data_IF_338345141564
#
_entry.id   IF_338345141564
#
_cell.length_a   1.000
_cell.length_b   1.000
_cell.length_c   1.000
_cell.angle_alpha   90.00
_cell.angle_beta   90.00
_cell.angle_gamma   90.00
#
_symmetry.space_group_name_H-M   'P 1'
#
loop_
_entity.id
_entity.type
_entity.pdbx_description
1 polymer ?
#
# COMPACT_ATOMS: atom_id res chain seq x y z
N UNK A 1 26.96 -3.67 6.31
CA UNK A 1 27.69 -5.13 6.20
C UNK A 1 26.80 -5.94 5.90
N UNK A 2 25.49 -6.33 6.81
CA UNK A 2 24.70 -7.46 6.13
C UNK A 2 23.90 -7.43 4.94
N UNK A 3 23.32 -5.91 4.20
CA UNK A 3 23.41 -5.99 2.75
C UNK A 3 24.43 -5.93 1.77
N UNK A 4 25.78 -6.35 1.86
CA UNK A 4 26.53 -6.42 1.26
C UNK A 4 26.55 -8.33 1.01
N UNK A 5 26.34 -9.15 2.27
CA UNK A 5 26.18 -10.38 2.43
C UNK A 5 25.35 -11.03 1.09
N UNK A 6 24.10 -10.19 1.75
CA UNK A 6 22.81 -10.75 1.04
C UNK A 6 22.75 -10.30 -0.20
N UNK A 7 23.32 -9.70 -1.12
CA UNK A 7 23.68 -9.58 -2.43
C UNK A 7 24.73 -10.55 -2.88
N UNK A 8 25.84 -10.32 -2.25
CA UNK A 8 26.78 -11.41 -2.59
C UNK A 8 26.55 -12.95 -2.22
N UNK A 9 25.44 -13.17 -1.65
CA UNK A 9 24.21 -14.76 -1.58
C UNK A 9 23.97 -14.52 -3.34
N UNK A 10 23.14 -13.54 -3.25
CA UNK A 10 22.05 -13.76 -4.66
C UNK A 10 23.02 -13.58 -5.87
N UNK A 11 24.57 -13.43 -5.88
CA UNK A 11 24.80 -13.48 -7.11
C UNK A 11 25.36 -14.54 -7.31
N UNK A 12 25.81 -15.52 -5.87
CA UNK A 12 26.22 -16.76 -6.69
C UNK A 12 25.10 -17.64 -6.53
N UNK A 13 24.05 -17.37 -6.06
CA UNK A 13 22.52 -18.32 -6.59
C UNK A 13 22.49 -18.18 -7.75
N UNK A 14 22.61 -17.19 -8.41
CA UNK A 14 22.57 -16.76 -10.02
C UNK A 14 23.38 -17.28 -10.41
N UNK A 15 25.17 -17.08 -10.38
CA UNK A 15 26.01 -17.68 -10.95
C UNK A 15 25.65 -19.42 -10.79
N UNK A 16 25.20 -20.22 -9.46
CA UNK A 16 25.05 -21.32 -9.78
C UNK A 16 23.76 -21.59 -10.84
N UNK A 17 22.95 -20.91 -10.90
CA UNK A 17 21.57 -21.53 -11.71
C UNK A 17 22.27 -21.60 -13.39
N UNK A 18 23.17 -20.47 -13.60
CA UNK A 18 23.80 -20.45 -14.87
C UNK A 18 24.47 -21.83 -15.26
N UNK A 19 25.44 -21.65 -14.27
CA UNK A 19 26.45 -22.90 -14.12
C UNK A 19 25.65 -24.07 -14.13
N UNK A 20 24.70 -24.76 -14.09
CA UNK A 20 23.63 -25.73 -14.21
C UNK A 20 23.48 -25.63 -15.13
N UNK A 21 22.64 -23.97 -15.69
CA UNK A 21 22.15 -24.29 -17.45
C UNK A 21 23.02 -24.88 -18.13
N UNK A 22 24.79 -24.12 -18.37
CA UNK A 22 25.48 -24.50 -19.16
C UNK A 22 25.80 -25.94 -19.38
N UNK A 23 26.03 -26.71 -17.63
CA UNK A 23 26.13 -28.16 -17.47
C UNK A 23 25.44 -29.03 -18.28
N UNK A 24 24.06 -28.39 -17.88
CA UNK A 24 23.11 -29.66 -18.55
C UNK A 24 22.86 -29.51 -20.05
N UNK A 25 23.44 -27.84 -20.69
CA UNK A 25 23.43 -27.83 -22.50
C UNK A 25 24.35 -28.43 -22.22
N UNK A 26 25.76 -28.68 -21.87
CA UNK A 26 26.68 -29.49 -22.85
C UNK A 26 26.56 -30.83 -22.29
N UNK A 27 26.06 -31.56 -21.36
CA UNK A 27 25.56 -32.74 -21.17
C UNK A 27 24.54 -33.36 -21.75
N UNK A 28 24.09 -32.54 -22.15
CA UNK A 28 22.56 -32.63 -23.33
C UNK A 28 23.32 -32.34 -25.27
N UNK A 29 24.30 -31.65 -25.16
CA UNK A 29 25.41 -31.59 -26.84
C UNK A 29 26.30 -32.56 -26.07
N UNK A 30 26.78 -33.02 -25.78
CA UNK A 30 27.41 -34.37 -25.33
C UNK A 30 26.80 -35.72 -25.66
N UNK A 31 25.59 -35.90 -25.14
CA UNK A 31 24.58 -36.96 -25.52
C UNK A 31 24.29 -36.61 -26.54
N UNK A 32 23.71 -35.67 -27.28
CA UNK A 32 23.75 -35.34 -28.81
C UNK A 32 24.63 -36.05 -30.05
N UNK A 33 26.08 -35.65 -29.35
CA UNK A 33 27.20 -36.69 -30.35
C UNK A 33 27.03 -37.49 -30.47
N UNK A 34 26.88 -38.34 -29.37
CA UNK A 34 26.38 -40.21 -29.90
C UNK A 34 25.08 -39.80 -30.37
N UNK A 35 24.34 -39.44 -30.39
CA UNK A 35 22.85 -38.94 -31.17
C UNK A 35 23.23 -38.74 -32.56
N UNK A 36 23.86 -38.18 -32.65
CA UNK A 36 24.25 -37.41 -33.91
C UNK A 36 24.62 -37.85 -34.90
N UNK A 37 24.43 -39.48 -35.15
CA UNK A 37 24.97 -40.29 -36.34
C UNK A 37 23.29 -40.57 -36.83
N UNK A 38 22.28 -39.70 -36.35
CA UNK A 38 20.88 -40.11 -37.23
C UNK A 38 19.91 -38.99 -36.85
N UNK A 39 20.01 -37.73 -36.53
CA UNK A 39 18.90 -37.09 -36.33
C UNK A 39 19.85 -35.71 -36.69
N UNK A 40 18.90 -34.84 -37.71
CA UNK A 40 18.72 -33.75 -38.52
C UNK A 40 18.98 -32.14 -37.21
N UNK A 41 19.56 -31.60 -37.76
CA UNK A 41 20.02 -30.19 -36.67
C UNK A 41 18.57 -29.42 -36.68
N UNK A 42 17.65 -29.37 -37.46
CA UNK A 42 16.75 -28.35 -37.63
C UNK A 42 15.48 -28.95 -36.47
N UNK A 43 15.84 -29.45 -35.93
CA UNK A 43 14.78 -30.16 -34.39
C UNK A 43 15.28 -29.89 -33.47
N UNK A 44 17.05 -29.42 -33.37
CA UNK A 44 17.47 -28.59 -32.26
C UNK A 44 17.24 -27.42 -32.36
N UNK A 45 17.24 -26.85 -33.26
CA UNK A 45 17.04 -25.09 -33.09
C UNK A 45 15.31 -24.69 -32.67
N UNK A 46 14.64 -25.87 -33.23
CA UNK A 46 12.99 -25.60 -33.00
C UNK A 46 12.82 -26.26 -31.38
N UNK A 47 13.33 -26.80 -31.13
CA UNK A 47 13.36 -26.72 -29.37
C UNK A 47 14.14 -25.78 -28.75
N UNK A 48 14.91 -25.45 -29.33
CA UNK A 48 15.68 -24.08 -28.73
C UNK A 48 14.57 -22.96 -28.40
N UNK A 49 14.11 -22.34 -29.55
CA UNK A 49 13.20 -21.68 -29.88
C UNK A 49 12.35 -21.74 -29.19
N UNK A 50 11.32 -22.84 -29.05
CA UNK A 50 10.05 -23.20 -28.26
C UNK A 50 10.65 -23.02 -27.26
N UNK A 51 11.55 -23.58 -26.24
CA UNK A 51 11.69 -22.78 -24.63
C UNK A 51 12.03 -22.04 -24.51
N UNK A 52 12.92 -20.98 -25.21
CA UNK A 52 13.11 -19.70 -24.93
C UNK A 52 11.79 -18.71 -24.99
N UNK A 53 10.98 -19.10 -26.28
CA UNK A 53 9.65 -18.45 -26.07
C UNK A 53 8.66 -18.75 -25.28
N UNK A 54 8.41 -19.92 -24.66
CA UNK A 54 8.02 -20.50 -23.11
C UNK A 54 8.05 -19.85 -21.90
N UNK A 55 10.11 -19.39 -21.60
CA UNK A 55 10.56 -18.99 -20.53
C UNK A 55 10.27 -17.32 -20.83
N UNK A 56 10.03 -16.41 -22.35
CA UNK A 56 9.73 -15.10 -22.47
C UNK A 56 8.43 -15.27 -22.04
N UNK A 57 7.64 -15.80 -22.54
CA UNK A 57 6.09 -15.86 -22.07
C UNK A 57 5.57 -15.98 -20.41
N UNK A 58 6.44 -16.69 -19.84
CA UNK A 58 6.59 -17.07 -18.27
C UNK A 58 7.22 -15.66 -17.26
N UNK A 59 7.86 -15.11 -18.29
CA UNK A 59 8.16 -13.83 -17.51
C UNK A 59 7.67 -13.07 -17.81
N UNK A 60 6.86 -12.80 -18.78
CA UNK A 60 5.74 -11.53 -19.45
C UNK A 60 4.49 -11.60 -18.33
N UNK A 61 3.94 -12.95 -18.41
CA UNK A 61 3.05 -13.01 -17.50
C UNK A 61 3.68 -13.09 -15.91
N UNK A 62 4.80 -13.29 -15.20
CA UNK A 62 4.97 -12.72 -14.27
C UNK A 62 5.26 -11.28 -13.54
N UNK A 63 6.28 -10.30 -14.80
CA UNK A 63 5.86 -8.97 -14.83
C UNK A 63 4.62 -8.48 -15.28
N UNK A 64 3.59 -8.69 -15.76
CA UNK A 64 2.06 -8.74 -15.83
C UNK A 64 1.32 -8.84 -14.34
N UNK A 65 1.47 -9.99 -13.37
CA UNK A 65 0.81 -9.97 -12.31
C UNK A 65 1.32 -9.40 -11.30
N UNK A 66 2.72 -9.29 -11.06
CA UNK A 66 3.33 -7.79 -10.93
C UNK A 66 2.99 -6.54 -10.78
N UNK A 67 3.17 -5.96 -12.05
CA UNK A 67 2.33 -4.62 -12.30
C UNK A 67 0.80 -4.62 -12.12
N UNK A 68 0.17 -5.58 -11.62
CA UNK A 68 -0.91 -5.06 -11.33
C UNK A 68 -1.10 -5.59 -9.96
N UNK A 69 -0.42 -6.07 -8.74
CA UNK A 69 -0.07 -6.18 -7.75
C UNK A 69 0.18 -4.56 -7.43
N UNK A 70 1.30 -3.66 -8.36
CA UNK A 70 1.51 -2.74 -8.12
C UNK A 70 0.73 -1.68 -7.93
N UNK A 71 -0.15 -2.08 -9.57
CA UNK A 71 -0.98 -1.04 -9.13
C UNK A 71 -2.71 -0.74 -8.30
N UNK A 72 -3.10 -2.34 -7.71
CA UNK A 72 -3.98 -2.14 -6.82
C UNK A 72 -3.19 -1.98 -5.48
N UNK A 73 -2.28 -1.51 -5.42
CA UNK A 73 -1.29 -0.94 -4.06
C UNK A 73 -1.43 0.68 -3.99
N UNK A 74 -1.27 1.12 -5.46
CA UNK A 74 -1.33 2.66 -6.04
C UNK A 74 -2.54 3.11 -5.41
N UNK A 75 -3.65 2.31 -6.11
CA UNK A 75 -5.21 2.49 -5.67
C UNK A 75 -5.47 2.68 -4.38
N UNK A 76 -5.19 1.91 -3.68
CA UNK A 76 -5.34 1.40 -2.49
C UNK A 76 -4.98 2.62 -1.18
N UNK A 77 -3.99 3.29 -2.08
CA UNK A 77 -2.79 4.11 -0.91
C UNK A 77 -3.60 5.09 -1.33
N UNK A 78 -4.12 5.35 -2.19
CA UNK A 78 -4.52 6.91 -2.97
C UNK A 78 -5.77 7.05 -2.48
N UNK A 79 -6.78 6.01 -2.35
CA UNK A 79 -7.73 6.25 -1.60
C UNK A 79 -7.83 6.58 -0.21
N UNK A 80 -6.78 5.67 0.38
CA UNK A 80 -6.29 5.86 2.20
C UNK A 80 -6.19 7.69 2.04
N UNK A 81 -5.29 8.07 1.36
CA UNK A 81 -4.91 9.50 1.74
C UNK A 81 -5.85 10.34 1.18
N UNK A 82 -6.80 10.03 0.13
CA UNK A 82 -8.06 10.87 0.03
C UNK A 82 -8.96 11.04 1.16
N UNK A 83 -9.24 10.00 1.85
CA UNK A 83 -10.32 9.51 2.87
C UNK A 83 -9.99 10.33 4.39
N UNK A 84 -7.79 10.36 4.57
CA UNK A 84 -7.38 11.00 5.34
C UNK A 84 -7.87 12.93 5.36
N UNK A 85 -7.43 13.10 4.29
CA UNK A 85 -7.40 14.76 3.65
C UNK A 85 -9.32 14.91 3.99
N UNK A 86 -9.77 14.03 3.64
CA UNK A 86 -11.24 14.52 3.72
C UNK A 86 -11.32 14.51 5.06
N UNK A 87 -11.14 13.40 6.16
CA UNK A 87 -11.53 13.87 7.34
C UNK A 87 -10.65 14.93 8.56
N UNK A 88 -9.62 15.19 7.61
CA UNK A 88 -9.34 16.46 8.42
C UNK A 88 -9.57 17.44 7.94
N UNK A 89 -9.96 17.63 6.84
CA UNK A 89 -10.58 18.76 6.87
C UNK A 89 -12.27 18.77 6.84
N UNK A 90 -12.98 17.82 7.63
CA UNK A 90 -13.91 17.86 8.19
C UNK A 90 -13.44 18.68 9.92
N UNK A 91 -12.84 18.03 10.30
CA UNK A 91 -12.30 18.60 11.67
C UNK A 91 -11.92 19.45 11.46
N UNK A 92 -11.41 20.30 10.47
CA UNK A 92 -10.74 21.88 10.53
C UNK A 92 -12.29 22.51 10.35
N UNK A 93 -13.26 22.05 9.82
CA UNK A 93 -14.59 23.09 9.50
C UNK A 93 -15.28 22.67 10.99
N UNK A 94 -15.39 21.79 11.60
CA UNK A 94 -16.10 21.59 12.93
C UNK A 94 -15.60 22.59 13.91
N UNK A 95 -14.42 22.55 14.20
CA UNK A 95 -13.72 23.34 14.90
C UNK A 95 -13.88 25.16 14.76
N UNK A 96 -13.78 25.01 13.70
CA UNK A 96 -14.10 26.56 13.18
C UNK A 96 -15.46 27.09 13.58
N UNK A 97 -16.76 26.12 13.34
CA UNK A 97 -17.88 26.24 14.20
C UNK A 97 -17.90 26.41 15.36
N UNK A 98 -17.30 25.27 16.11
CA UNK A 98 -17.04 25.76 17.45
C UNK A 98 -16.70 26.40 17.87
N UNK A 99 -15.73 27.12 17.35
CA UNK A 99 -14.39 28.66 18.01
C UNK A 99 -16.04 29.61 17.29
N UNK A 100 -16.55 29.84 16.47
CA UNK A 100 -17.72 30.41 16.45
C UNK A 100 -18.75 30.70 17.63
N UNK A 101 -18.92 29.18 17.43
CA UNK A 101 -20.09 29.20 18.37
C UNK A 101 -19.70 29.26 20.48
N UNK A 102 -18.79 29.02 20.48
CA UNK A 102 -18.42 29.40 21.71
C UNK A 102 -18.37 30.84 21.72
N UNK A 103 -17.30 31.40 20.70
CA UNK A 103 -17.82 33.03 20.67
C UNK A 103 -19.05 33.41 21.14
N UNK A 104 -20.11 33.17 20.13
CA UNK A 104 -21.49 33.66 20.43
C UNK A 104 -21.96 33.40 21.71
N UNK A 105 -21.62 32.26 22.55
CA UNK A 105 -21.95 31.83 24.19
C UNK A 105 -21.29 32.59 25.03
N UNK A 106 -20.21 33.03 24.39
CA UNK A 106 -19.37 34.29 25.84
C UNK A 106 -19.66 35.69 25.41
N UNK A 107 -20.47 35.83 24.51
CA UNK A 107 -21.47 37.33 23.85
C UNK A 107 -22.07 37.13 24.71
N UNK A 108 -22.69 36.23 24.44
CA UNK A 108 -24.51 36.19 25.11
C UNK A 108 -24.30 36.17 26.37
N UNK A 109 -23.49 35.29 27.24
CA UNK A 109 -22.96 35.58 29.06
C UNK A 109 -22.82 36.46 29.22
N UNK A 110 -21.91 37.29 28.60
CA UNK A 110 -22.12 39.19 28.74
C UNK A 110 -22.74 39.98 28.63
N UNK A 111 -23.67 39.76 27.40
CA UNK A 111 -24.63 40.53 27.23
C UNK A 111 -25.74 40.96 28.10
N UNK A 112 -25.97 39.31 28.47
CA UNK A 112 -27.14 39.56 29.52
C UNK A 112 -26.80 38.79 30.98
N UNK A 113 -26.84 39.75 32.08
CA UNK A 113 -27.26 39.42 33.33
C UNK A 113 -28.47 38.88 33.79
N UNK A 114 -28.80 37.47 33.45
CA UNK A 114 -29.48 36.75 34.66
C UNK A 114 -30.85 37.05 35.01
N UNK A 115 -32.03 37.00 33.99
CA UNK A 115 -33.03 37.98 34.15
C UNK A 115 -34.69 37.29 32.99
N UNK A 116 -34.05 37.04 31.86
CA UNK A 116 -34.98 36.30 30.96
C UNK A 116 -34.66 34.86 30.70
N UNK A 117 -36.17 33.89 30.83
CA UNK A 117 -36.49 32.47 30.59
C UNK A 117 -35.49 32.17 28.79
N UNK A 118 -36.24 32.90 28.21
CA UNK A 118 -35.70 32.57 26.81
C UNK A 118 -34.00 32.87 26.41
N UNK A 119 -33.48 34.05 27.21
CA UNK A 119 -32.06 33.73 26.86
C UNK A 119 -31.68 32.62 27.77
N UNK A 120 -31.74 32.13 28.72
CA UNK A 120 -31.40 31.32 29.77
C UNK A 120 -31.45 29.85 28.64
N UNK A 121 -32.77 29.63 28.16
CA UNK A 121 -32.91 28.04 27.13
C UNK A 121 -32.06 28.22 25.74
N UNK A 122 -31.48 29.36 25.14
CA UNK A 122 -31.02 30.34 24.49
C UNK A 122 -29.40 29.48 24.63
N UNK A 123 -29.01 30.04 25.63
CA UNK A 123 -27.20 29.51 26.01
C UNK A 123 -27.40 28.12 26.32
N UNK A 124 -28.44 27.16 26.88
CA UNK A 124 -28.28 25.92 27.13
C UNK A 124 -28.13 25.25 25.73
N UNK A 125 -29.09 25.93 24.78
CA UNK A 125 -28.57 25.34 23.30
C UNK A 125 -27.60 25.20 22.45
N UNK A 126 -27.00 26.39 22.65
CA UNK A 126 -25.58 26.99 22.43
C UNK A 126 -24.40 25.75 23.28
N UNK A 127 -24.56 25.92 24.22
CA UNK A 127 -23.90 24.85 25.11
C UNK A 127 -23.89 23.40 24.57
N UNK A 128 -25.30 22.89 24.33
CA UNK A 128 -25.65 21.66 24.06
C UNK A 128 -25.00 21.14 22.65
N UNK A 129 -24.93 22.47 21.68
CA UNK A 129 -24.18 22.90 20.55
C UNK A 129 -23.05 22.11 20.41
N UNK A 130 -22.47 23.18 21.54
CA UNK A 130 -20.96 22.97 21.69
C UNK A 130 -20.59 21.23 21.99
N UNK A 131 -21.34 20.75 22.91
CA UNK A 131 -20.95 19.75 23.37
C UNK A 131 -20.99 18.46 22.24
N UNK A 132 -22.23 18.45 21.32
CA UNK A 132 -22.24 17.87 20.30
C UNK A 132 -21.15 17.90 19.20
N UNK A 133 -20.31 19.65 19.01
CA UNK A 133 -19.52 19.58 18.37
C UNK A 133 -17.89 18.96 18.78
N UNK A 134 -17.64 19.40 19.88
CA UNK A 134 -16.91 18.25 20.83
C UNK A 134 -16.84 16.88 20.61
N UNK A 135 -17.66 15.95 20.65
CA UNK A 135 -18.07 14.66 20.53
C UNK A 135 -18.00 14.31 19.46
N UNK A 136 -18.53 15.50 18.28
CA UNK A 136 -17.86 15.32 16.81
C UNK A 136 -16.50 15.14 16.50
N UNK A 137 -15.98 16.18 16.90
CA UNK A 137 -14.29 16.15 16.64
C UNK A 137 -13.93 14.93 17.64
N UNK A 138 -14.35 14.61 18.58
CA UNK A 138 -13.45 13.66 19.54
C UNK A 138 -13.74 12.15 18.38
N UNK A 139 -14.85 12.25 17.43
CA UNK A 139 -15.51 10.74 16.84
C UNK A 139 -14.75 10.75 15.19
N UNK A 140 -14.28 12.03 14.83
CA UNK A 140 -13.84 11.97 13.70
C UNK A 140 -12.18 11.63 13.99
N UNK A 141 -11.55 12.31 15.06
CA UNK A 141 -10.14 12.50 15.66
C UNK A 141 -9.96 10.40 16.01
N UNK A 142 -11.05 9.78 16.59
CA UNK A 142 -10.51 8.83 16.79
C UNK A 142 -10.84 7.90 15.48
N UNK A 143 -11.28 8.26 14.93
CA UNK A 143 -11.93 7.48 13.45
C UNK A 143 -10.09 7.75 12.35
N UNK A 144 -9.85 9.01 12.52
CA UNK A 144 -8.59 9.05 11.87
C UNK A 144 -7.07 8.44 12.24
N UNK A 145 -7.54 8.41 13.57
CA UNK A 145 -6.31 7.45 14.12
C UNK A 145 -6.77 5.82 13.85
N UNK A 146 -7.70 5.29 13.46
CA UNK A 146 -7.80 4.00 13.32
C UNK A 146 -7.69 3.81 11.33
N UNK A 147 -7.98 5.00 10.90
CA UNK A 147 -7.31 4.65 9.40
C UNK A 147 -5.79 5.13 9.42
N UNK A 148 -5.09 5.80 10.22
CA UNK A 148 -3.24 5.68 10.33
C UNK A 148 -2.80 4.52 10.69
N UNK A 149 -3.86 3.80 11.95
CA UNK A 149 -3.09 2.00 12.22
C UNK A 149 -3.31 1.44 11.07
N UNK A 150 -4.26 1.27 10.74
CA UNK A 150 -4.94 0.55 9.22
C UNK A 150 -3.71 1.18 7.98
N UNK A 151 -3.39 2.21 8.01
CA UNK A 151 -2.30 2.36 6.55
C UNK A 151 -0.84 1.26 7.46
N UNK A 152 -1.17 2.22 8.61
CA UNK A 152 0.81 1.32 9.07
C UNK A 152 0.95 -0.18 9.06
N UNK A 153 -0.29 -0.98 9.37
CA UNK A 153 -0.18 -2.50 9.40
C UNK A 153 -0.24 -2.60 8.08
N UNK A 154 -1.13 -2.58 6.74
CA UNK A 154 -1.01 -2.57 5.54
C UNK A 154 0.71 -2.15 4.94
N UNK A 155 1.08 -1.22 5.41
CA UNK A 155 2.52 -1.21 4.95
C UNK A 155 3.52 -1.81 5.39
N UNK A 156 3.82 -2.74 6.71
CA UNK A 156 4.04 -3.53 7.09
C UNK A 156 4.01 -4.78 6.73
N UNK A 157 2.96 -5.38 6.92
CA UNK A 157 2.48 -6.46 5.84
C UNK A 157 2.69 -6.30 4.34
N UNK A 158 2.67 -4.88 3.31
CA UNK A 158 3.02 -4.91 1.89
C UNK A 158 5.07 -4.90 2.06
N UNK A 159 6.06 -4.29 3.11
CA UNK A 159 6.87 -5.20 3.24
C UNK A 159 7.28 -5.83 3.39
N UNK A 160 6.29 -7.27 4.52
CA UNK A 160 6.42 -8.77 4.36
C UNK A 160 6.54 -9.04 2.98
N UNK A 161 5.33 -8.60 1.79
CA UNK A 161 5.19 -9.33 0.86
C UNK A 161 5.99 -9.12 -0.30
N UNK A 162 7.44 -8.10 0.62
CA UNK A 162 8.31 -7.84 -0.75
C UNK A 162 9.76 -8.87 0.06
N UNK A 163 9.56 -9.27 1.02
CA UNK A 163 10.35 -10.25 1.64
C UNK A 163 9.94 -11.52 1.49
N UNK A 164 10.89 -12.05 0.61
CA UNK A 164 11.07 -13.44 0.64
C UNK A 164 9.86 -14.69 0.05
N UNK A 165 10.11 -15.09 -1.25
CA UNK A 165 10.48 -16.50 -1.22
C UNK A 165 11.75 -16.50 -1.83
N UNK A 166 12.56 -16.17 -0.93
CA UNK A 166 14.50 -16.91 -1.96
C UNK A 166 14.21 -18.27 -1.58
#
# INVERSE_FOLDING_TARGET
MEQSIELQHEIETFRSKLDYIVTYINQKLDQQKITTTTLSSLSIHQLVFETMQQEENDLLKYLMEKSQNISDIEQTKLFSIIQQRSLEREIDLVRQELEITEKKTIQFEQTFDNSDEGIKGHMENLKLKCDVLHKHILTCSQRLDDINKQNLMKLTNENQILTYDE
#
